data_IF_461271492135
#
_entry.id   IF_461271492135
#
_cell.length_a   1.000
_cell.length_b   1.000
_cell.length_c   1.000
_cell.angle_alpha   90.00
_cell.angle_beta   90.00
_cell.angle_gamma   90.00
#
_symmetry.space_group_name_H-M   'P 1'
#
loop_
_entity.id
_entity.type
_entity.pdbx_description
1 polymer ?
#
# COMPACT_ATOMS: atom_id res chain seq x y z
N UNK A 1 -15.75 -1.08 -27.52
CA UNK A 1 -15.81 0.59 -26.32
C UNK A 1 -14.97 1.67 -26.00
N UNK A 2 -13.68 1.44 -25.21
CA UNK A 2 -13.23 2.34 -24.67
C UNK A 2 -12.22 2.90 -25.07
N UNK A 3 -11.37 2.17 -26.41
CA UNK A 3 -10.92 2.33 -27.69
C UNK A 3 -11.35 3.53 -28.55
N UNK A 4 -12.67 2.97 -29.22
CA UNK A 4 -13.23 3.76 -30.01
C UNK A 4 -13.92 5.12 -29.45
N UNK A 5 -14.28 5.21 -28.50
CA UNK A 5 -14.60 6.57 -27.55
C UNK A 5 -12.85 7.19 -26.88
N UNK A 6 -11.76 6.91 -27.73
CA UNK A 6 -10.55 7.63 -27.25
C UNK A 6 -10.29 7.28 -25.65
N UNK A 7 -10.83 6.44 -24.92
CA UNK A 7 -10.33 6.53 -23.51
C UNK A 7 -9.29 5.45 -23.07
N UNK A 8 -8.82 5.62 -22.06
CA UNK A 8 -7.77 5.09 -21.87
C UNK A 8 -8.00 3.24 -21.18
N UNK A 9 -7.46 2.40 -22.24
CA UNK A 9 -8.11 0.96 -21.78
C UNK A 9 -7.93 0.61 -20.32
N UNK A 10 -8.45 -0.20 -20.21
CA UNK A 10 -8.04 -1.28 -18.75
C UNK A 10 -7.16 -1.79 -18.56
N UNK A 11 -5.79 -1.93 -17.69
CA UNK A 11 -4.77 -2.62 -17.41
C UNK A 11 -5.08 -3.83 -17.54
N UNK A 12 -5.90 -4.46 -16.93
CA UNK A 12 -6.47 -5.92 -16.81
C UNK A 12 -7.56 -6.21 -16.13
N UNK A 13 -8.00 -7.76 -16.64
CA UNK A 13 -9.45 -7.73 -16.22
C UNK A 13 -9.80 -7.62 -14.77
N UNK A 14 -8.98 -7.24 -13.67
CA UNK A 14 -9.33 -7.28 -12.32
C UNK A 14 -9.81 -5.31 -12.34
N UNK A 15 -9.11 -4.55 -12.67
CA UNK A 15 -9.21 -3.27 -13.10
C UNK A 15 -10.28 -3.32 -13.80
N UNK A 16 -10.80 -3.87 -15.01
CA UNK A 16 -11.64 -3.97 -15.72
C UNK A 16 -13.44 -4.09 -14.80
N UNK A 17 -13.12 -5.48 -14.12
CA UNK A 17 -14.15 -5.57 -13.43
C UNK A 17 -14.48 -4.65 -12.54
N UNK A 18 -13.64 -4.48 -11.73
CA UNK A 18 -14.06 -3.20 -10.27
C UNK A 18 -14.57 -2.07 -11.35
N UNK A 19 -13.93 -1.69 -12.60
CA UNK A 19 -14.24 0.28 -12.99
C UNK A 19 -15.78 -0.80 -13.37
N UNK A 20 -16.28 -1.50 -13.99
CA UNK A 20 -17.39 -2.32 -14.32
C UNK A 20 -18.70 -2.60 -13.43
N UNK A 21 -18.03 -2.81 -11.97
CA UNK A 21 -19.08 -3.14 -10.95
C UNK A 21 -19.46 -1.57 -10.61
N UNK A 22 -18.22 -0.66 -10.52
CA UNK A 22 -18.43 0.65 -9.87
C UNK A 22 -19.41 1.72 -10.78
N UNK A 23 -20.17 1.00 -11.56
CA UNK A 23 -21.13 2.30 -12.37
C UNK A 23 -21.94 2.82 -11.64
N UNK A 24 -22.26 4.27 -11.82
CA UNK A 24 -23.91 5.12 -11.04
C UNK A 24 -24.83 4.49 -11.72
N UNK A 25 -24.42 3.92 -13.23
CA UNK A 25 -25.57 4.15 -14.09
C UNK A 25 -25.56 2.12 -13.94
N UNK A 26 -26.83 1.41 -14.06
CA UNK A 26 -26.21 -0.18 -13.75
C UNK A 26 -26.36 -0.52 -15.15
N UNK A 27 -27.01 0.41 -16.25
CA UNK A 27 -27.17 -0.08 -17.34
C UNK A 27 -25.02 -0.37 -18.19
N UNK A 28 -24.66 0.41 -18.16
CA UNK A 28 -23.32 0.58 -18.19
C UNK A 28 -22.85 -0.86 -17.74
N UNK A 29 -23.23 -1.12 -16.70
CA UNK A 29 -22.21 -2.83 -16.02
C UNK A 29 -23.22 -3.85 -16.56
N UNK A 30 -24.67 -3.67 -16.91
CA UNK A 30 -25.34 -4.69 -17.94
C UNK A 30 -24.48 -5.36 -19.28
N UNK A 31 -23.86 -4.12 -19.69
CA UNK A 31 -23.50 -3.77 -21.31
C UNK A 31 -22.28 -4.79 -21.13
N UNK A 32 -21.27 -5.35 -20.25
CA UNK A 32 -20.00 -5.88 -19.74
C UNK A 32 -20.94 -7.06 -19.55
N UNK A 33 -19.36 -7.87 -20.10
CA UNK A 33 -19.15 -9.98 -19.92
C UNK A 33 -18.92 -10.02 -18.17
N UNK A 34 -19.72 -9.56 -17.23
CA UNK A 34 -19.47 -9.43 -16.20
C UNK A 34 -20.09 -11.01 -15.79
N UNK A 35 -18.97 -11.48 -14.93
CA UNK A 35 -19.31 -13.27 -14.24
C UNK A 35 -18.41 -13.19 -12.74
N UNK A 36 -18.98 -14.10 -11.80
CA UNK A 36 -18.74 -14.44 -10.73
C UNK A 36 -18.58 -15.93 -10.62
N UNK A 37 -17.69 -16.14 -9.42
CA UNK A 37 -17.56 -17.56 -8.88
C UNK A 37 -17.70 -17.18 -7.13
N UNK A 38 -18.44 -17.77 -6.49
CA UNK A 38 -18.76 -17.33 -4.68
C UNK A 38 -17.67 -18.87 -4.08
N UNK A 39 -17.36 -18.06 -3.11
CA UNK A 39 -16.20 -19.26 -2.67
C UNK A 39 -16.63 -19.21 -1.10
N UNK A 40 -16.64 -18.80 -0.18
CA UNK A 40 -16.74 -18.57 0.97
C UNK A 40 -18.54 -18.03 1.52
N UNK A 41 -19.17 -18.65 3.06
CA UNK A 41 -20.33 -18.08 3.28
C UNK A 41 -20.11 -17.43 4.31
N UNK A 42 -20.22 -15.97 4.26
CA UNK A 42 -19.80 -15.20 5.57
C UNK A 42 -20.41 -15.25 6.66
N UNK A 43 -22.05 -14.71 6.71
CA UNK A 43 -22.68 -14.71 7.40
C UNK A 43 -24.27 -15.69 7.34
N UNK A 44 -25.13 -16.52 8.53
CA UNK A 44 -25.66 -17.53 8.34
C UNK A 44 -26.58 -17.16 10.01
N UNK A 45 -27.21 -17.04 10.25
CA UNK A 45 -28.87 -17.06 10.92
C UNK A 45 -29.81 -18.20 10.83
N UNK A 46 -29.87 -18.60 12.08
CA UNK A 46 -31.54 -19.57 11.50
C UNK A 46 -31.22 -20.87 11.34
N UNK A 47 -29.80 -21.51 10.91
CA UNK A 47 -29.92 -22.74 10.24
C UNK A 47 -28.43 -23.69 10.40
N UNK A 48 -28.26 -24.54 10.72
CA UNK A 48 -27.04 -25.16 10.87
C UNK A 48 -26.03 -25.19 9.52
N UNK A 49 -24.73 -24.57 10.00
CA UNK A 49 -23.99 -24.42 8.28
C UNK A 49 -22.82 -25.95 8.52
N UNK A 50 -22.63 -26.32 6.71
CA UNK A 50 -21.85 -27.41 6.30
C UNK A 50 -20.82 -27.27 7.67
N UNK A 51 -20.07 -28.43 8.43
CA UNK A 51 -19.27 -28.11 9.33
C UNK A 51 -18.02 -28.12 8.36
N UNK A 52 -17.74 -28.09 6.81
CA UNK A 52 -16.54 -28.34 6.20
C UNK A 52 -16.75 -27.12 4.98
N UNK A 53 -15.56 -26.78 4.88
CA UNK A 53 -15.65 -25.93 3.57
C UNK A 53 -15.89 -26.17 1.67
N UNK A 54 -15.71 -27.30 2.18
CA UNK A 54 -16.00 -27.92 0.80
C UNK A 54 -17.60 -28.54 0.62
N UNK A 55 -18.28 -28.73 1.73
CA UNK A 55 -19.89 -29.03 2.14
C UNK A 55 -20.51 -28.03 1.86
N UNK A 56 -19.77 -26.62 2.30
CA UNK A 56 -20.26 -25.22 1.94
C UNK A 56 -20.40 -25.00 0.80
N UNK A 57 -19.45 -24.89 -0.21
CA UNK A 57 -19.28 -25.01 -1.49
C UNK A 57 -20.52 -25.46 -2.53
N UNK A 58 -20.34 -27.13 -2.00
CA UNK A 58 -21.67 -28.07 -2.77
C UNK A 58 -23.19 -27.22 -2.21
N UNK A 59 -23.03 -26.88 -0.79
CA UNK A 59 -24.61 -26.42 -0.80
C UNK A 59 -24.34 -25.19 -1.51
N UNK A 60 -23.75 -24.57 -1.77
CA UNK A 60 -23.93 -22.92 -2.04
C UNK A 60 -23.92 -23.48 -3.39
N UNK A 61 -23.52 -24.48 -4.10
CA UNK A 61 -24.23 -24.46 -5.72
C UNK A 61 -25.20 -25.52 -5.57
N UNK A 62 -25.65 -25.79 -4.64
CA UNK A 62 -27.42 -26.43 -4.62
C UNK A 62 -28.55 -25.42 -4.60
N UNK A 63 -27.71 -24.20 -3.98
CA UNK A 63 -28.60 -23.22 -3.98
C UNK A 63 -28.73 -22.27 -5.37
N UNK A 64 -27.93 -22.69 -6.53
CA UNK A 64 -27.71 -22.07 -7.40
C UNK A 64 -26.74 -20.67 -7.57
N UNK A 65 -25.67 -20.66 -6.64
CA UNK A 65 -24.47 -20.29 -6.90
C UNK A 65 -23.93 -20.85 -7.76
N UNK A 66 -22.79 -19.89 -8.78
CA UNK A 66 -22.13 -20.41 -9.67
C UNK A 66 -20.35 -20.67 -8.77
N UNK A 67 -19.95 -21.83 -8.30
CA UNK A 67 -18.74 -22.01 -7.77
C UNK A 67 -18.31 -22.53 -8.61
N UNK A 68 -16.95 -22.57 -8.58
CA UNK A 68 -15.35 -22.78 -9.36
C UNK A 68 -15.64 -24.34 -9.46
N UNK A 69 -15.72 -24.88 -11.08
CA UNK A 69 -15.71 -26.16 -11.36
C UNK A 69 -14.37 -27.12 -11.06
N UNK A 70 -13.43 -26.16 -11.19
CA UNK A 70 -11.73 -26.59 -10.99
C UNK A 70 -11.33 -26.92 -9.11
N UNK A 71 -12.37 -26.78 -8.50
CA UNK A 71 -12.17 -26.35 -6.78
C UNK A 71 -12.09 -28.31 -6.86
N UNK A 72 -10.93 -28.71 -5.74
CA UNK A 72 -10.58 -29.97 -5.63
C UNK A 72 -10.34 -29.73 -3.95
N UNK A 73 -10.84 -31.16 -3.50
CA UNK A 73 -10.90 -31.44 -2.21
C UNK A 73 -8.98 -32.63 -1.79
N UNK A 74 -8.45 -32.19 -1.26
CA UNK A 74 -6.98 -32.32 -1.60
C UNK A 74 -6.43 -32.60 0.01
N UNK A 75 -6.16 -34.12 0.20
CA UNK A 75 -5.77 -34.30 1.64
C UNK A 75 -4.12 -34.77 2.00
N UNK A 76 -3.65 -34.09 1.31
CA UNK A 76 -1.72 -33.62 1.60
C UNK A 76 -1.48 -32.83 0.84
N UNK A 77 -0.31 -31.88 1.49
CA UNK A 77 0.63 -30.82 0.88
C UNK A 77 0.89 -31.36 -0.49
N UNK A 78 1.62 -32.67 -0.68
CA UNK A 78 2.16 -33.22 -1.89
C UNK A 78 0.89 -32.96 -3.32
N UNK A 79 -0.23 -33.25 -2.57
CA UNK A 79 -1.58 -33.20 -3.49
C UNK A 79 -1.61 -31.86 -3.94
N UNK A 80 -1.38 -30.84 -2.92
CA UNK A 80 -1.68 -28.96 -3.04
C UNK A 80 -0.62 -29.10 -4.23
N UNK A 81 0.44 -29.41 -3.98
CA UNK A 81 1.78 -29.08 -4.86
C UNK A 81 1.47 -29.37 -6.37
N UNK A 82 1.21 -30.15 -6.37
CA UNK A 82 0.45 -30.61 -7.88
C UNK A 82 -0.51 -30.34 -8.13
N UNK A 83 -1.22 -29.95 -7.28
CA UNK A 83 -2.17 -29.10 -7.72
C UNK A 83 -1.95 -27.76 -8.47
N UNK A 84 -1.43 -27.44 -8.02
CA UNK A 84 -0.42 -26.15 -8.12
C UNK A 84 -0.19 -26.19 -9.31
N UNK A 85 0.98 -27.11 -9.42
CA UNK A 85 1.39 -27.21 -10.92
C UNK A 85 1.14 -27.51 -12.03
N UNK A 86 -0.36 -28.21 -11.78
CA UNK A 86 -0.70 -28.75 -13.19
C UNK A 86 -1.47 -27.14 -13.61
N UNK A 87 -1.80 -26.41 -12.87
CA UNK A 87 -2.86 -25.33 -12.73
C UNK A 87 -2.05 -23.84 -13.55
N UNK A 88 -0.38 -24.56 -12.88
CA UNK A 88 0.44 -23.98 -13.56
C UNK A 88 0.67 -23.58 -15.24
N UNK A 89 1.16 -24.68 -15.40
CA UNK A 89 0.96 -25.32 -17.03
C UNK A 89 -0.31 -25.41 -17.16
N UNK A 90 -1.75 -25.29 -17.13
CA UNK A 90 -2.92 -25.29 -17.84
C UNK A 90 -3.83 -23.79 -17.44
N UNK A 91 -2.76 -22.89 -16.98
CA UNK A 91 -3.30 -21.54 -17.06
C UNK A 91 -3.97 -20.84 -17.81
N UNK A 92 -3.16 -20.49 -19.19
CA UNK A 92 -3.42 -20.49 -20.24
C UNK A 92 -5.10 -20.65 -21.14
N UNK A 93 -5.24 -22.09 -20.50
CA UNK A 93 -6.31 -22.62 -20.77
C UNK A 93 -8.07 -22.27 -19.88
N UNK A 94 -7.76 -21.33 -18.72
CA UNK A 94 -8.18 -20.74 -18.26
C UNK A 94 -9.27 -19.52 -19.34
N UNK A 95 -10.72 -19.83 -18.81
CA UNK A 95 -11.26 -18.40 -19.89
C UNK A 95 -11.49 -17.01 -18.78
N UNK A 96 -10.39 -17.16 -17.83
CA UNK A 96 -10.23 -16.04 -16.95
C UNK A 96 -8.84 -16.12 -16.60
N UNK A 97 -8.51 -14.70 -16.42
CA UNK A 97 -6.93 -14.48 -15.69
C UNK A 97 -7.44 -14.80 -14.29
N UNK A 98 -6.33 -16.08 -13.84
CA UNK A 98 -5.61 -16.56 -12.39
C UNK A 98 -4.14 -16.14 -12.01
N UNK A 99 -4.16 -15.90 -10.80
CA UNK A 99 -2.73 -15.44 -10.23
C UNK A 99 -2.02 -16.52 -9.37
N UNK A 100 -2.44 -17.61 -8.70
CA UNK A 100 -2.06 -18.66 -8.21
C UNK A 100 -3.71 -19.73 -7.91
N UNK A 101 -3.42 -20.37 -6.48
CA UNK A 101 -4.88 -21.36 -5.85
C UNK A 101 -4.94 -20.81 -4.73
N UNK A 102 -5.97 -20.48 -3.96
CA UNK A 102 -6.04 -20.45 -2.82
C UNK A 102 -6.13 -22.14 -2.01
N UNK A 103 -5.55 -22.20 -0.97
CA UNK A 103 -5.42 -23.64 -0.30
C UNK A 103 -6.25 -23.15 1.06
N UNK A 104 -7.28 -23.84 1.31
CA UNK A 104 -7.92 -23.11 2.56
C UNK A 104 -7.69 -24.81 3.59
N UNK A 105 -7.59 -24.40 5.13
CA UNK A 105 -8.34 -25.80 5.77
C UNK A 105 -9.89 -26.43 5.41
N UNK A 106 -9.96 -27.47 5.54
CA UNK A 106 -10.98 -28.30 4.99
C UNK A 106 -12.06 -27.93 6.63
N UNK A 107 -11.71 -28.16 7.51
CA UNK A 107 -12.76 -27.88 8.80
C UNK A 107 -12.56 -25.98 9.34
N UNK A 108 -14.39 -26.19 9.26
CA UNK A 108 -14.34 -24.38 9.58
C UNK A 108 -14.08 -24.34 11.27
N UNK A 109 -14.35 -25.35 11.87
CA UNK A 109 -13.70 -25.52 13.47
C UNK A 109 -12.39 -25.32 13.18
N UNK A 110 -11.19 -25.49 12.67
CA UNK A 110 -10.21 -24.30 12.48
C UNK A 110 -10.22 -23.27 12.20
N UNK A 111 -10.87 -22.79 11.19
CA UNK A 111 -10.97 -21.85 10.58
C UNK A 111 -11.21 -20.35 12.30
N UNK A 112 -12.08 -20.97 13.25
CA UNK A 112 -12.60 -20.12 14.23
C UNK A 112 -11.37 -20.11 15.20
N UNK A 113 -10.93 -21.34 15.50
CA UNK A 113 -9.58 -21.96 16.34
C UNK A 113 -8.39 -21.33 16.00
N UNK A 114 -7.77 -21.05 14.85
CA UNK A 114 -6.72 -20.28 14.59
C UNK A 114 -7.03 -18.86 14.07
N UNK A 115 -7.79 -18.31 14.01
CA UNK A 115 -8.46 -16.86 13.58
C UNK A 115 -7.82 -16.49 12.42
N UNK A 116 -7.39 -14.54 12.68
CA UNK A 116 -6.45 -13.96 12.07
C UNK A 116 -5.70 -13.29 12.54
N UNK A 117 -4.46 -12.90 11.68
CA UNK A 117 -3.64 -12.21 12.56
C UNK A 117 -3.62 -10.74 11.41
N UNK A 118 -3.96 -9.52 12.26
CA UNK A 118 -4.07 -8.47 11.68
C UNK A 118 -5.37 -8.94 10.51
N UNK A 119 -5.04 -8.43 9.24
CA UNK A 119 -6.09 -8.48 8.13
C UNK A 119 -6.09 -9.92 7.80
N UNK A 120 -5.25 -10.81 7.63
CA UNK A 120 -5.02 -12.06 7.03
C UNK A 120 -5.64 -13.63 8.03
N UNK A 121 -5.89 -14.34 7.27
CA UNK A 121 -6.83 -15.40 8.02
C UNK A 121 -5.78 -16.56 8.11
N UNK A 122 -5.30 -17.15 9.07
CA UNK A 122 -4.15 -18.03 9.30
C UNK A 122 -4.96 -19.30 9.04
N UNK A 123 -5.83 -19.57 8.57
CA UNK A 123 -6.55 -21.17 8.01
C UNK A 123 -6.50 -21.52 6.42
N UNK A 124 -6.36 -19.73 6.05
CA UNK A 124 -6.08 -20.08 4.60
C UNK A 124 -4.41 -19.81 3.95
N UNK A 125 -4.06 -19.78 2.58
CA UNK A 125 -2.47 -19.50 2.05
C UNK A 125 -3.57 -18.98 0.33
N UNK A 126 -2.89 -17.69 -0.33
CA UNK A 126 -2.99 -17.83 -1.43
C UNK A 126 -1.66 -17.84 -2.31
N UNK A 127 -1.21 -18.91 -2.71
CA UNK A 127 -0.02 -19.85 -3.12
C UNK A 127 -0.31 -19.53 -4.60
N UNK A 128 0.21 -18.60 -4.94
CA UNK A 128 0.75 -17.43 -6.14
C UNK A 128 1.32 -18.41 -7.22
N UNK A 129 0.54 -18.28 -8.63
CA UNK A 129 1.96 -18.97 -9.65
C UNK A 129 3.30 -17.76 -10.12
N UNK A 130 4.22 -18.34 -10.37
CA UNK A 130 5.12 -17.36 -10.67
C UNK A 130 5.01 -16.33 -11.50
N UNK A 131 5.29 -14.90 -10.67
CA UNK A 131 4.68 -13.75 -11.85
C UNK A 131 5.55 -13.92 -12.71
N UNK A 132 4.97 -13.19 -13.83
CA UNK A 132 5.11 -13.07 -14.78
C UNK A 132 5.98 -12.01 -15.07
N UNK A 133 7.46 -12.62 -15.70
CA UNK A 133 8.42 -11.45 -16.01
C UNK A 133 8.16 -10.99 -17.10
N UNK A 134 9.17 -9.52 -17.48
CA UNK A 134 9.73 -8.94 -18.82
C UNK A 134 10.78 -8.59 -18.40
N UNK A 135 12.06 -8.57 -19.54
CA UNK A 135 12.89 -7.80 -19.84
C UNK A 135 12.97 -6.31 -20.29
N UNK A 136 13.35 -5.30 -19.88
CA UNK A 136 13.45 -4.49 -20.63
C UNK A 136 14.89 -3.70 -20.13
N UNK A 137 15.11 -2.14 -20.53
CA UNK A 137 16.60 -1.54 -20.33
C UNK A 137 16.14 -0.66 -19.12
N UNK A 138 17.61 -0.35 -18.59
CA UNK A 138 17.12 0.25 -17.15
C UNK A 138 18.06 1.75 -17.43
N UNK A 139 16.67 2.50 -17.63
CA UNK A 139 17.59 3.39 -18.16
C UNK A 139 18.15 4.44 -17.19
N UNK A 140 17.78 4.28 -16.07
CA UNK A 140 18.44 5.38 -14.78
C UNK A 140 18.04 4.97 -13.12
N UNK A 141 18.40 5.06 -12.47
CA UNK A 141 18.31 5.00 -11.28
C UNK A 141 18.20 6.54 -10.42
N UNK A 142 16.86 6.50 -9.62
CA UNK A 142 16.28 7.99 -9.58
C UNK A 142 16.18 7.70 -7.75
N UNK A 143 15.82 8.66 -6.98
CA UNK A 143 16.10 8.47 -5.48
C UNK A 143 14.56 9.07 -4.71
N UNK A 144 13.73 8.89 -4.35
CA UNK A 144 12.95 9.04 -3.89
C UNK A 144 12.91 9.67 -2.11
N UNK A 145 12.13 11.02 -1.60
CA UNK A 145 12.62 11.16 -0.24
C UNK A 145 11.48 10.75 0.51
N UNK A 146 11.08 9.82 1.23
CA UNK A 146 9.80 9.43 1.84
C UNK A 146 9.40 10.10 3.28
N UNK A 147 8.81 10.03 3.47
CA UNK A 147 7.95 10.88 5.02
C UNK A 147 8.63 10.76 5.92
N UNK A 148 9.54 9.59 6.47
CA UNK A 148 10.42 9.66 7.26
C UNK A 148 11.72 9.88 7.00
N UNK A 149 12.28 10.81 5.67
CA UNK A 149 13.76 11.04 5.23
C UNK A 149 13.93 9.67 4.30
N UNK A 150 13.49 8.68 4.35
CA UNK A 150 14.27 7.56 3.94
C UNK A 150 14.60 8.01 2.55
N UNK A 151 15.55 7.59 2.27
CA UNK A 151 16.40 7.62 0.80
C UNK A 151 16.23 6.17 -0.16
N UNK A 152 15.28 6.60 -0.97
CA UNK A 152 14.73 5.16 -1.38
C UNK A 152 14.49 5.24 -3.22
N UNK A 153 15.53 3.99 -3.17
CA UNK A 153 16.16 4.38 -5.10
C UNK A 153 14.44 3.82 -5.62
N UNK A 154 14.82 3.88 -6.76
CA UNK A 154 13.97 3.29 -7.79
C UNK A 154 14.17 3.67 -9.26
N UNK A 155 13.89 2.61 -10.25
CA UNK A 155 14.40 2.43 -12.06
C UNK A 155 13.53 3.10 -12.39
N UNK A 156 14.19 3.71 -13.29
CA UNK A 156 13.62 4.45 -14.45
C UNK A 156 14.03 3.28 -16.01
N UNK A 157 12.87 3.12 -16.71
CA UNK A 157 12.64 1.33 -17.47
C UNK A 157 12.13 1.97 -18.64
N UNK A 158 13.14 1.51 -19.40
CA UNK A 158 12.12 1.68 -20.83
C UNK A 158 11.07 0.83 -20.37
N UNK A 159 10.27 1.68 -21.66
CA UNK A 159 8.83 0.65 -21.22
C UNK A 159 8.38 -0.60 -21.62
N UNK A 160 7.93 -1.56 -20.82
CA UNK A 160 7.38 -2.95 -20.78
C UNK A 160 6.24 -3.63 -20.55
N UNK A 161 5.81 -4.18 -21.08
CA UNK A 161 4.12 -4.76 -20.44
C UNK A 161 5.10 -5.84 -20.34
N UNK A 162 4.03 -6.40 -18.88
CA UNK A 162 4.58 -7.01 -18.06
C UNK A 162 2.96 -7.60 -17.72
N UNK A 163 2.35 -9.01 -17.54
CA UNK A 163 0.73 -8.92 -17.52
C UNK A 163 0.37 -7.99 -17.38
N UNK A 164 -0.15 -7.68 -18.81
CA UNK A 164 -0.96 -6.33 -19.07
C UNK A 164 -0.82 -5.11 -18.91
N UNK A 165 0.38 -5.06 -17.87
CA UNK A 165 0.28 -3.51 -17.85
C UNK A 165 1.84 -2.83 -18.15
N UNK A 166 1.82 -1.95 -18.73
CA UNK A 166 2.67 -1.25 -19.20
C UNK A 166 3.52 -0.76 -18.15
N UNK A 167 5.02 -0.62 -17.55
CA UNK A 167 5.61 -0.54 -16.34
C UNK A 167 6.76 0.14 -17.16
N UNK A 168 7.15 1.68 -16.36
CA UNK A 168 8.21 2.61 -16.55
C UNK A 168 8.66 2.85 -15.19
N UNK A 169 7.96 2.25 -14.31
CA UNK A 169 9.17 2.76 -13.22
C UNK A 169 8.91 1.43 -12.32
N UNK A 170 10.17 0.91 -11.33
CA UNK A 170 9.97 0.10 -10.63
C UNK A 170 10.92 0.22 -9.52
N UNK A 171 10.30 -0.45 -8.27
CA UNK A 171 11.36 -0.07 -6.74
C UNK A 171 12.28 -1.27 -6.80
N UNK A 172 13.63 -0.10 -6.46
CA UNK A 172 14.42 -1.09 -5.80
C UNK A 172 14.85 -0.45 -4.18
N UNK A 173 15.18 -1.41 -3.14
CA UNK A 173 14.88 -1.85 -2.49
C UNK A 173 15.74 -0.66 -1.43
N UNK A 174 16.79 -0.89 -1.53
CA UNK A 174 18.10 -0.30 -1.11
C UNK A 174 19.74 -0.32 -1.77
N UNK A 175 20.35 0.76 -1.54
CA UNK A 175 22.15 0.84 -2.03
C UNK A 175 22.43 -0.62 -1.68
N UNK A 176 22.35 -1.26 -0.98
CA UNK A 176 22.94 -2.72 -0.34
C UNK A 176 22.14 -3.94 -1.86
N UNK A 177 20.60 -3.60 -1.58
CA UNK A 177 20.05 -4.36 -2.28
C UNK A 177 20.45 -4.49 -4.04
N UNK A 178 21.02 -3.08 -4.45
CA UNK A 178 20.93 -2.91 -5.71
C UNK A 178 22.32 -3.48 -5.83
N UNK A 179 23.50 -3.19 -5.03
CA UNK A 179 24.80 -4.14 -4.81
C UNK A 179 24.96 -5.39 -4.71
N UNK A 180 23.83 -5.99 -4.27
CA UNK A 180 23.71 -7.36 -4.04
C UNK A 180 23.48 -8.25 -5.52
N UNK A 181 22.53 -7.27 -5.49
CA UNK A 181 21.94 -8.07 -7.25
C UNK A 181 22.98 -7.61 -8.14
N UNK A 182 23.81 -6.86 -8.21
CA UNK A 182 24.93 -6.10 -9.12
C UNK A 182 24.02 -5.29 -10.01
N UNK A 183 22.94 -4.64 -9.66
CA UNK A 183 22.00 -3.77 -11.12
C UNK A 183 22.85 -2.72 -11.34
N UNK A 184 23.06 -2.40 -12.45
CA UNK A 184 23.99 -1.00 -13.11
C UNK A 184 23.21 0.01 -14.31
N UNK A 185 23.12 0.84 -13.91
CA UNK A 185 22.13 1.74 -15.40
C UNK A 185 23.02 1.41 -16.21
N UNK A 186 21.86 1.33 -17.06
CA UNK A 186 22.08 0.92 -18.78
C UNK A 186 21.77 -0.92 -18.55
N UNK A 187 22.16 -1.44 -17.65
CA UNK A 187 21.55 -3.05 -18.07
C UNK A 187 20.13 -3.22 -18.40
N UNK A 188 20.26 -4.77 -19.34
CA UNK A 188 18.86 -4.97 -19.65
C UNK A 188 18.73 -5.79 -18.10
N UNK A 189 17.48 -5.47 -17.53
CA UNK A 189 16.78 -5.96 -16.37
C UNK A 189 15.92 -6.93 -16.50
N UNK A 190 15.79 -7.98 -15.12
CA UNK A 190 14.07 -8.60 -15.48
C UNK A 190 13.34 -7.78 -14.09
N UNK A 191 12.42 -7.46 -14.40
CA UNK A 191 11.07 -6.93 -13.79
C UNK A 191 9.86 -7.76 -14.02
N UNK A 192 9.61 -7.82 -12.54
CA UNK A 192 8.46 -8.58 -12.11
C UNK A 192 6.76 -7.61 -11.38
N UNK A 193 6.05 -7.85 -11.52
CA UNK A 193 4.90 -7.39 -10.23
C UNK A 193 4.82 -8.53 -9.03
N UNK A 194 5.68 -7.86 -7.75
CA UNK A 194 4.86 -8.50 -6.74
C UNK A 194 4.51 -8.46 -6.23
N UNK A 195 3.14 -9.39 -5.96
CA UNK A 195 2.07 -9.36 -5.66
C UNK A 195 1.08 -9.49 -6.36
N UNK A 196 1.41 -9.21 -8.11
CA UNK A 196 0.79 -8.87 -9.40
C UNK A 196 0.23 -6.69 -9.08
N UNK A 197 1.35 -6.34 -8.01
CA UNK A 197 0.99 -4.72 -7.72
C UNK A 197 1.84 -3.95 -7.89
N UNK A 198 3.41 -4.13 -7.35
CA UNK A 198 3.92 -3.03 -7.10
C UNK A 198 5.45 -4.09 -8.36
N UNK A 199 5.39 -3.23 -9.18
CA UNK A 199 6.84 -3.61 -10.06
C UNK A 199 8.24 -3.81 -9.46
N UNK A 200 8.58 -4.59 -9.43
CA UNK A 200 10.49 -4.66 -8.44
C UNK A 200 11.33 -5.15 -9.64
N UNK A 201 12.77 -4.91 -9.74
CA UNK A 201 13.63 -5.18 -10.31
C UNK A 201 14.17 -6.50 -9.63
N UNK A 202 13.91 -7.93 -10.16
CA UNK A 202 14.52 -8.94 -9.84
C UNK A 202 16.08 -9.24 -10.17
N UNK A 203 16.18 -8.58 -10.92
CA UNK A 203 18.15 -8.59 -11.74
C UNK A 203 18.42 -8.36 -12.99
N UNK A 204 19.86 -8.11 -13.06
CA UNK A 204 20.22 -7.80 -14.35
C UNK A 204 20.15 -8.95 -15.02
N UNK A 205 20.20 -9.11 -16.58
CA UNK A 205 20.41 -10.10 -17.36
C UNK A 205 21.80 -9.40 -17.91
N UNK A 206 23.32 -10.43 -17.25
CA UNK A 206 24.42 -10.21 -17.12
C UNK A 206 24.96 -10.55 -18.51
N UNK A 207 24.71 -11.44 -19.34
CA UNK A 207 24.87 -12.12 -20.60
C UNK A 207 24.58 -10.67 -22.09
N UNK A 208 24.00 -9.86 -21.68
CA UNK A 208 23.13 -8.55 -22.42
C UNK A 208 24.29 -7.10 -21.97
N UNK A 209 25.42 -7.68 -20.91
CA UNK A 209 26.20 -6.56 -20.76
C UNK A 209 27.07 -6.29 -21.46
N UNK A 210 27.01 -4.31 -21.77
CA UNK A 210 28.16 -3.83 -23.22
C UNK A 210 29.37 -3.30 -22.31
N UNK A 211 29.39 -3.81 -20.89
CA UNK A 211 30.63 -3.21 -20.56
C UNK A 211 30.62 -1.33 -20.50
N UNK A 212 29.51 -1.00 -20.77
CA UNK A 212 29.34 0.33 -20.76
C UNK A 212 28.44 1.16 -19.22
N UNK A 213 28.06 0.01 -18.76
CA UNK A 213 27.19 -0.04 -17.46
C UNK A 213 27.48 0.54 -16.56
N UNK A 214 26.79 1.73 -15.50
CA UNK A 214 27.34 2.35 -14.29
C UNK A 214 26.84 1.87 -13.09
N UNK A 215 27.90 1.83 -11.92
CA UNK A 215 27.24 1.73 -10.96
C UNK A 215 26.53 2.62 -10.31
N UNK A 216 25.13 2.26 -9.41
CA UNK A 216 24.87 3.41 -8.64
C UNK A 216 25.35 3.44 -7.27
N UNK A 217 25.36 4.79 -7.17
CA UNK A 217 25.79 5.26 -5.72
C UNK A 217 24.68 5.94 -5.38
N UNK A 218 24.32 5.71 -3.93
CA UNK A 218 23.09 6.33 -3.37
C UNK A 218 24.05 8.28 -3.18
N UNK A 219 22.70 9.00 -3.48
CA UNK A 219 23.76 10.53 -3.18
C UNK A 219 24.13 11.02 -1.91
N UNK A 220 24.86 11.53 -1.86
CA UNK A 220 25.41 12.24 -0.30
C UNK A 220 25.02 13.15 0.34
N UNK A 221 24.12 13.44 -0.36
CA UNK A 221 22.80 14.86 -0.66
C UNK A 221 21.61 14.51 -0.72
N UNK A 222 20.47 15.11 -0.19
CA UNK A 222 19.24 15.13 -0.59
C UNK A 222 18.98 15.21 -1.81
N UNK A 223 18.37 14.64 -2.67
CA UNK A 223 17.96 15.04 -4.04
C UNK A 223 16.96 16.43 -4.30
N UNK A 224 16.45 16.41 -3.31
CA UNK A 224 15.59 17.57 -2.48
C UNK A 224 15.66 18.93 -2.23
N UNK A 225 15.99 18.82 -0.86
CA UNK A 225 16.73 19.81 0.00
C UNK A 225 18.28 20.25 -0.17
N UNK A 226 18.74 19.11 -0.59
CA UNK A 226 20.42 19.61 -0.56
C UNK A 226 20.83 19.09 0.49
N UNK A 227 20.39 18.34 1.43
CA UNK A 227 21.16 18.64 3.11
C UNK A 227 21.65 17.34 3.05
N UNK A 228 23.03 17.38 3.74
CA UNK A 228 23.71 15.67 4.01
C UNK A 228 22.89 14.68 4.28
N UNK A 229 23.05 13.54 3.41
CA UNK A 229 22.38 12.17 3.48
C UNK A 229 23.36 11.85 4.52
N UNK A 230 22.64 10.79 5.92
CA UNK A 230 23.06 10.33 6.93
C UNK A 230 22.93 8.76 6.44
N UNK A 231 23.49 8.06 7.01
CA UNK A 231 23.29 6.39 7.08
C UNK A 231 23.84 6.14 8.50
N UNK A 232 22.79 6.00 9.05
CA UNK A 232 23.05 6.03 10.45
C UNK A 232 24.27 3.80 10.63
N UNK A 233 24.83 4.00 11.65
CA UNK A 233 25.48 3.07 12.04
C UNK A 233 24.75 1.98 12.19
N UNK A 234 25.14 0.53 11.21
CA UNK A 234 24.26 -0.39 11.42
C UNK A 234 23.24 -0.36 10.35
N UNK A 235 22.62 0.69 9.85
CA UNK A 235 21.45 0.81 9.34
C UNK A 235 21.90 0.23 7.81
N UNK A 236 20.71 0.04 6.94
CA UNK A 236 20.76 -0.36 5.79
C UNK A 236 19.99 0.94 4.93
N UNK A 237 19.52 1.75 5.18
CA UNK A 237 18.66 3.10 4.64
C UNK A 237 19.68 4.35 4.59
N UNK A 238 19.67 5.22 3.63
CA UNK A 238 20.43 6.85 3.78
C UNK A 238 18.77 7.47 4.01
N UNK A 239 18.86 8.54 4.97
CA UNK A 239 18.13 9.52 5.13
C UNK A 239 18.73 10.70 4.91
N UNK A 240 17.39 11.68 4.63
CA UNK A 240 17.53 12.89 4.66
C UNK A 240 17.47 13.82 6.09
N UNK A 241 18.54 14.26 7.28
CA UNK A 241 18.16 14.48 7.84
C UNK A 241 17.08 16.10 8.68
N UNK A 242 17.05 16.64 7.03
CA UNK A 242 16.39 17.79 7.04
C UNK A 242 14.78 17.47 7.52
N UNK A 243 14.48 17.95 9.14
CA UNK A 243 12.87 17.70 8.99
C UNK A 243 11.99 18.33 8.03
N UNK A 244 12.66 19.61 7.50
CA UNK A 244 12.02 21.37 6.68
C UNK A 244 11.99 20.62 5.14
N UNK A 245 12.69 19.50 5.08
CA UNK A 245 12.45 18.98 3.58
C UNK A 245 11.12 18.90 3.22
N UNK A 246 10.80 19.78 2.05
CA UNK A 246 9.59 20.02 1.20
C UNK A 246 8.93 18.24 0.85
N UNK A 247 9.91 17.29 0.28
CA UNK A 247 9.02 16.14 0.29
C UNK A 247 8.93 15.75 1.56
N UNK A 248 9.73 15.90 2.64
CA UNK A 248 8.68 15.27 3.77
C UNK A 248 7.48 15.95 4.52
N UNK A 249 7.54 16.81 3.64
CA UNK A 249 6.10 17.81 4.50
C UNK A 249 5.47 17.28 3.60
N UNK A 250 5.45 16.92 2.25
CA UNK A 250 4.63 16.96 1.40
C UNK A 250 4.02 14.96 1.81
N UNK A 251 5.23 13.97 2.00
CA UNK A 251 4.75 12.89 2.74
C UNK A 251 3.75 12.77 3.70
N UNK A 252 4.32 13.43 4.45
CA UNK A 252 3.67 13.79 5.92
C UNK A 252 2.64 14.12 5.58
N UNK A 253 1.92 15.53 4.48
CA UNK A 253 1.01 15.69 4.37
C UNK A 253 -0.53 14.33 3.84
N UNK A 254 0.40 14.49 2.58
CA UNK A 254 -0.02 12.83 2.22
C UNK A 254 -0.77 11.35 2.93
N UNK A 255 0.32 11.06 3.81
CA UNK A 255 0.47 10.69 4.88
C UNK A 255 -1.29 10.49 5.84
N UNK A 256 -1.17 12.05 6.20
CA UNK A 256 -2.31 12.67 7.30
C UNK A 256 -3.31 12.52 6.73
N UNK A 257 -3.90 12.90 5.22
CA UNK A 257 -5.29 13.08 4.92
C UNK A 257 -5.30 11.37 4.24
N UNK A 258 -4.35 10.49 4.41
CA UNK A 258 -4.74 9.03 3.54
C UNK A 258 -6.16 8.10 4.81
N UNK A 259 -6.65 7.40 3.74
CA UNK A 259 -7.86 6.72 3.84
C UNK A 259 -7.58 6.11 5.56
N UNK A 260 -6.39 5.56 5.76
CA UNK A 260 -5.21 5.36 6.94
C UNK A 260 -5.46 6.40 8.09
N UNK A 261 -4.89 7.50 7.70
CA UNK A 261 -5.00 8.49 8.55
C UNK A 261 -6.00 8.87 8.58
N UNK A 262 -6.63 10.61 8.56
CA UNK A 262 -7.48 11.22 9.05
C UNK A 262 -8.40 11.23 8.11
N UNK A 263 -8.20 10.44 6.83
CA UNK A 263 -9.29 10.00 5.73
C UNK A 263 -10.19 11.62 4.65
N UNK A 264 -8.97 12.62 5.19
CA UNK A 264 -9.87 13.80 4.13
C UNK A 264 -9.75 13.70 2.60
N UNK A 265 -10.80 13.09 2.51
CA UNK A 265 -11.03 12.56 0.32
C UNK A 265 -11.10 14.34 -0.22
N UNK A 266 -10.47 13.99 -1.28
CA UNK A 266 -10.18 15.02 -1.89
C UNK A 266 -9.37 15.62 -2.31
N UNK A 267 -7.72 15.74 -0.63
CA UNK A 267 -6.75 15.89 -1.23
C UNK A 267 -6.01 14.62 -1.11
N UNK A 268 -5.16 14.72 -2.45
CA UNK A 268 -4.39 13.55 -2.69
C UNK A 268 -3.18 14.29 -2.86
N UNK A 269 -1.89 13.54 -3.09
CA UNK A 269 -0.63 13.54 -3.59
C UNK A 269 -0.63 15.54 -4.16
N UNK A 270 -1.52 15.51 -5.47
CA UNK A 270 -0.85 16.13 -6.43
C UNK A 270 -1.54 17.74 -5.77
N UNK A 271 -2.86 17.57 -4.93
CA UNK A 271 -3.36 18.99 -4.07
C UNK A 271 -2.25 19.31 -2.79
N UNK A 272 -1.74 18.10 -2.09
CA UNK A 272 -0.77 18.33 -0.86
C UNK A 272 0.62 19.45 -1.83
N UNK A 273 0.91 18.74 -3.00
CA UNK A 273 1.88 19.69 -3.74
C UNK A 273 1.26 21.15 -3.93
N UNK A 274 0.42 21.22 -4.65
CA UNK A 274 -0.65 22.85 -4.76
C UNK A 274 -0.16 23.24 -3.32
N UNK A 275 -1.00 22.79 -2.67
CA UNK A 275 -1.14 23.64 -1.20
C UNK A 275 0.06 24.20 -0.43
N UNK A 276 1.34 23.45 -0.82
CA UNK A 276 2.67 23.40 0.28
C UNK A 276 3.47 24.70 -1.21
N UNK A 277 3.28 24.59 -2.74
CA UNK A 277 4.00 25.57 -3.33
C UNK A 277 3.37 26.58 -3.28
N UNK A 278 1.92 27.03 -3.18
CA UNK A 278 0.87 28.01 -2.79
C UNK A 278 1.06 28.88 -1.26
N UNK A 279 1.78 27.97 -0.64
CA UNK A 279 2.10 28.63 0.62
C UNK A 279 1.26 28.20 1.34
N UNK A 280 -0.26 27.87 1.66
CA UNK A 280 -1.32 27.44 2.20
C UNK A 280 -1.13 26.59 3.05
N UNK A 281 -0.28 25.62 2.88
CA UNK A 281 -0.17 24.98 4.12
C UNK A 281 1.36 24.60 4.27
N UNK A 282 2.15 24.55 5.72
CA UNK A 282 3.23 24.10 5.94
C UNK A 282 3.57 22.82 6.75
N UNK A 283 2.27 22.85 7.54
CA UNK A 283 2.35 21.10 8.17
C UNK A 283 0.73 21.06 8.43
N UNK A 284 0.46 19.74 8.76
CA UNK A 284 -0.75 19.08 8.61
C UNK A 284 -1.78 20.13 9.24
N UNK A 285 -1.12 20.75 10.40
CA UNK A 285 -2.08 21.03 11.51
C UNK A 285 -2.93 22.36 10.77
N UNK A 286 -1.98 23.15 9.47
CA UNK A 286 -2.75 24.29 8.55
C UNK A 286 -4.02 23.93 7.61
N UNK A 287 -4.01 22.52 7.63
CA UNK A 287 -5.21 22.06 6.86
C UNK A 287 -6.60 22.72 7.79
N UNK A 288 -6.41 22.83 9.29
CA UNK A 288 -7.59 22.95 9.22
C UNK A 288 -7.75 24.23 9.54
N UNK A 289 -7.00 25.13 9.42
CA UNK A 289 -7.19 26.91 8.88
C UNK A 289 -7.80 26.97 7.11
N UNK A 290 -7.29 26.23 6.52
CA UNK A 290 -7.87 26.08 5.34
C UNK A 290 -9.46 26.69 5.09
N UNK A 291 -9.27 27.71 4.06
CA UNK A 291 -10.44 28.47 3.87
C UNK A 291 -11.03 28.40 2.36
N UNK A 292 -12.29 28.16 1.93
CA UNK A 292 -13.31 27.87 0.88
C UNK A 292 -12.07 29.13 -0.46
N UNK A 293 -12.43 30.08 -0.09
CA UNK A 293 -11.33 30.92 -0.88
C UNK A 293 -9.94 30.81 -1.14
N UNK A 294 -8.99 30.47 -0.53
CA UNK A 294 -7.97 29.90 -0.25
C UNK A 294 -7.64 29.00 -1.20
N UNK A 295 -8.51 28.13 -1.48
CA UNK A 295 -8.93 27.03 -1.99
C UNK A 295 -9.40 27.29 -3.73
N UNK A 296 -10.35 28.30 -3.63
CA UNK A 296 -10.36 28.75 -4.86
C UNK A 296 -9.04 29.22 -5.54
N UNK A 297 -8.07 29.65 -5.17
CA UNK A 297 -7.07 30.43 -5.72
C UNK A 297 -6.40 29.25 -6.61
N UNK A 298 -6.37 28.07 -5.90
CA UNK A 298 -5.65 26.64 -6.79
C UNK A 298 -6.39 26.29 -8.33
N UNK A 299 -5.55 25.70 -9.12
CA UNK A 299 -5.93 25.18 -10.39
C UNK A 299 -6.44 24.64 -9.99
N UNK A 300 -8.07 24.45 -11.25
CA UNK A 300 -8.60 23.02 -11.34
C UNK A 300 -9.59 23.22 -10.06
N UNK A 301 -9.46 23.92 -9.45
CA UNK A 301 -10.62 24.05 -8.36
C UNK A 301 -11.61 24.58 -8.13
N UNK A 302 -13.43 23.95 -8.09
CA UNK A 302 -14.44 24.71 -8.53
C UNK A 302 -14.76 24.72 -6.70
N UNK A 303 -15.85 25.82 -6.48
CA UNK A 303 -16.82 25.86 -5.64
C UNK A 303 -17.17 24.78 -4.93
N UNK A 304 -17.97 24.00 -5.87
CA UNK A 304 -18.48 22.71 -5.15
C UNK A 304 -16.99 21.55 -4.80
N UNK A 305 -16.14 21.40 -5.29
CA UNK A 305 -14.78 20.88 -4.96
C UNK A 305 -14.23 21.57 -3.63
N UNK A 306 -14.25 22.81 -3.14
CA UNK A 306 -13.64 23.72 -2.35
C UNK A 306 -14.36 22.86 -1.04
N UNK A 307 -16.30 23.09 -1.25
CA UNK A 307 -16.55 22.97 -0.21
C UNK A 307 -16.47 21.41 0.60
N UNK A 308 -16.38 20.78 -0.64
CA UNK A 308 -16.54 19.52 0.07
C UNK A 308 -15.04 18.64 0.86
N UNK A 309 -14.02 19.41 0.11
CA UNK A 309 -12.55 19.35 0.73
C UNK A 309 -13.14 19.94 2.41
N UNK A 310 -13.69 21.59 2.59
CA UNK A 310 -13.54 21.88 3.81
C UNK A 310 -14.75 20.99 4.76
N UNK A 311 -15.97 20.66 4.09
CA UNK A 311 -16.81 19.54 4.67
C UNK A 311 -15.83 18.34 5.05
N UNK A 312 -14.91 17.85 4.25
CA UNK A 312 -13.97 16.32 5.18
C UNK A 312 -12.73 16.47 5.66
N UNK A 313 -12.42 17.92 5.73
CA UNK A 313 -11.47 18.41 7.06
C UNK A 313 -11.98 18.22 8.21
N UNK A 314 -13.56 19.18 8.47
CA UNK A 314 -14.42 19.52 9.61
C UNK A 314 -14.44 17.98 9.87
N UNK A 315 -14.99 16.72 9.02
CA UNK A 315 -15.36 15.12 9.56
C UNK A 315 -14.10 14.63 9.87
N UNK A 316 -13.41 15.48 9.83
CA UNK A 316 -12.05 14.37 9.64
C UNK A 316 -11.43 14.58 11.42
N UNK A 317 -11.94 15.71 12.34
CA UNK A 317 -12.02 16.07 13.32
C UNK A 317 -12.61 14.71 14.40
N UNK A 318 -13.42 14.31 14.30
CA UNK A 318 -14.07 12.95 15.02
C UNK A 318 -13.26 11.40 14.42
N UNK A 319 -12.31 11.87 14.01
CA UNK A 319 -11.13 10.41 14.05
C UNK A 319 -11.14 10.23 15.18
N UNK A 320 -10.92 8.48 15.66
CA UNK A 320 -10.35 7.69 17.12
C UNK A 320 -9.12 8.37 17.13
N UNK A 321 -8.61 8.31 18.35
CA UNK A 321 -7.34 8.40 18.91
C UNK A 321 -6.36 7.30 17.55
N UNK A 322 -6.86 5.98 17.73
CA UNK A 322 -6.45 5.46 16.75
C UNK A 322 -5.69 5.74 15.15
N UNK A 323 -6.37 6.47 14.83
CA UNK A 323 -6.23 7.00 13.43
C UNK A 323 -5.65 8.30 13.76
N UNK A 324 -5.70 9.01 14.70
CA UNK A 324 -4.60 10.58 14.73
C UNK A 324 -3.02 9.88 15.39
N UNK A 325 -3.09 8.84 15.59
CA UNK A 325 -1.22 8.37 16.57
C UNK A 325 -1.35 7.43 15.07
N UNK A 326 -1.57 6.85 14.42
CA UNK A 326 -1.01 6.72 13.08
C UNK A 326 -0.93 7.70 12.26
N UNK A 327 -1.86 8.78 12.10
CA UNK A 327 -1.38 9.83 11.09
C UNK A 327 -0.80 10.98 11.63
N UNK A 328 0.03 10.96 13.24
CA UNK A 328 1.15 11.71 13.26
C UNK A 328 2.63 11.20 12.50
N UNK A 329 2.50 10.05 12.11
CA UNK A 329 3.50 9.54 11.16
C UNK A 329 4.95 9.01 12.08
N UNK A 330 4.54 9.07 13.27
CA UNK A 330 5.68 8.49 13.98
C UNK A 330 6.46 7.25 13.57
N UNK A 331 8.06 7.33 13.62
CA UNK A 331 8.64 6.49 13.18
C UNK A 331 8.48 5.04 13.73
N UNK A 332 8.42 3.94 13.15
CA UNK A 332 8.11 2.48 13.34
C UNK A 332 6.70 2.49 14.16
N UNK A 333 5.22 3.15 14.30
CA UNK A 333 4.55 3.25 14.28
C UNK A 333 3.40 2.90 13.45
N UNK A 334 2.89 1.67 12.89
CA UNK A 334 2.16 1.09 12.28
C UNK A 334 0.60 1.67 12.62
N UNK A 335 -0.36 0.94 11.54
CA UNK A 335 -1.93 0.96 11.80
C UNK A 335 -2.48 0.30 13.16
N UNK A 336 -1.83 -0.61 12.91
CA UNK A 336 -2.22 -1.70 14.30
C UNK A 336 -1.71 -1.31 15.72
N UNK A 337 -0.10 -0.84 15.57
CA UNK A 337 0.60 -0.50 16.55
C UNK A 337 0.07 0.61 17.04
N UNK A 338 -0.78 1.71 16.17
CA UNK A 338 -1.48 2.69 16.87
C UNK A 338 -3.02 2.98 17.56
N UNK A 339 -3.41 1.48 16.87
CA UNK A 339 -4.90 1.30 17.96
C UNK A 339 -4.38 0.49 19.22
N UNK A 340 -3.19 -0.10 19.10
CA UNK A 340 -2.70 -0.77 20.78
C UNK A 340 -2.12 0.60 21.00
N UNK A 341 -1.31 1.38 21.38
CA UNK A 341 -1.23 3.04 21.69
C UNK A 341 -2.41 3.22 22.04
N UNK A 342 -3.37 3.73 21.32
CA UNK A 342 -4.76 4.27 21.79
C UNK A 342 -5.55 3.48 22.94
N UNK A 343 -5.70 2.05 22.58
CA UNK A 343 -6.52 1.07 23.42
C UNK A 343 -5.49 1.38 25.30
N UNK A 344 -4.22 1.63 25.11
CA UNK A 344 -3.58 1.27 25.94
C UNK A 344 -3.69 2.95 27.10
N UNK A 345 -3.27 4.02 26.33
CA UNK A 345 -3.21 5.13 26.85
C UNK A 345 -4.15 6.16 26.94
N UNK A 346 -5.56 5.82 26.31
CA UNK A 346 -6.51 6.16 26.37
C UNK A 346 -6.81 7.70 25.71
N UNK A 347 -5.62 8.30 25.38
CA UNK A 347 -5.63 9.67 25.16
C UNK A 347 -3.75 10.00 24.45
N UNK A 348 -4.10 10.92 23.46
CA UNK A 348 -2.70 11.54 23.11
C UNK A 348 -1.32 12.05 24.12
N UNK A 349 -2.32 12.90 25.19
CA UNK A 349 -1.41 13.12 26.25
C UNK A 349 -0.98 12.21 27.45
N UNK A 350 -1.16 10.92 27.56
CA UNK A 350 -0.95 10.25 28.47
C UNK A 350 0.19 9.71 27.64
N UNK A 351 -0.02 9.10 26.34
CA UNK A 351 1.08 8.94 25.30
C UNK A 351 2.08 9.56 24.70
N UNK A 352 1.80 11.11 25.03
CA UNK A 352 3.31 11.73 25.35
C UNK A 352 3.96 12.17 26.21
N UNK A 353 3.45 11.84 27.26
CA UNK A 353 3.79 11.94 28.78
C UNK A 353 4.72 10.71 29.13
N UNK A 354 4.19 9.48 28.04
CA UNK A 354 4.73 8.01 28.72
C UNK A 354 6.12 7.90 29.02
N UNK A 355 6.47 7.07 29.69
CA UNK A 355 7.83 6.93 29.98
C UNK A 355 8.52 5.83 28.82
N UNK A 356 9.69 5.47 29.02
CA UNK A 356 10.45 4.15 27.98
C UNK A 356 10.51 3.26 28.72
N UNK A 357 9.85 3.06 30.13
CA UNK A 357 9.59 1.78 30.58
C UNK A 357 8.46 1.54 30.84
N UNK A 358 7.52 2.47 30.58
CA UNK A 358 6.06 2.25 30.40
C UNK A 358 5.68 1.75 28.93
N UNK A 359 6.34 2.44 28.13
CA UNK A 359 6.01 1.90 26.69
C UNK A 359 6.68 1.02 26.56
N UNK A 360 8.32 -0.02 27.06
CA UNK A 360 8.41 -1.21 26.89
C UNK A 360 7.60 -2.10 27.89
N UNK A 361 7.00 -1.55 28.83
CA UNK A 361 6.23 -2.73 29.12
C UNK A 361 4.80 -3.52 28.45
N UNK A 362 4.45 -2.62 27.31
CA UNK A 362 3.54 -2.78 26.53
C UNK A 362 4.05 -4.50 25.56
N UNK A 363 3.29 -5.34 26.03
CA UNK A 363 3.77 -6.38 24.21
C UNK A 363 3.44 -6.30 23.73
N UNK A 364 4.79 -6.51 22.54
CA UNK A 364 4.92 -6.33 20.87
C UNK A 364 5.67 -5.05 21.32
N UNK A 365 5.77 -4.07 21.93
CA UNK A 365 6.50 -2.81 22.07
C UNK A 365 8.37 -3.25 22.29
N UNK A 366 9.29 -3.01 21.43
CA UNK A 366 10.42 -2.87 21.47
C UNK A 366 11.13 -1.79 22.06
N UNK A 367 12.50 -2.11 22.12
CA UNK A 367 13.44 -0.55 22.37
C UNK A 367 13.62 0.50 21.29
N UNK A 368 13.23 0.27 19.84
CA UNK A 368 13.60 0.77 18.91
C UNK A 368 11.89 1.73 18.91
N UNK A 369 10.99 0.99 18.70
CA UNK A 369 9.80 1.63 19.08
C UNK A 369 9.44 2.80 19.93
N UNK A 370 9.81 2.39 21.42
CA UNK A 370 9.87 3.49 22.69
C UNK A 370 10.91 4.20 22.41
N UNK A 371 11.65 4.31 21.78
CA UNK A 371 12.91 5.50 21.78
C UNK A 371 12.35 6.32 20.54
N UNK A 372 11.45 5.73 19.70
CA UNK A 372 11.05 6.78 18.45
C UNK A 372 9.59 7.22 18.74
N UNK A 373 8.98 6.66 19.80
CA UNK A 373 7.85 7.30 20.37
C UNK A 373 8.31 8.87 21.20
N UNK A 374 9.39 8.07 22.29
CA UNK A 374 9.89 9.37 23.09
C UNK A 374 10.51 10.01 22.54
N UNK A 375 11.03 10.05 21.63
CA UNK A 375 11.62 11.13 20.77
C UNK A 375 11.23 12.07 19.83
N UNK A 376 9.72 11.02 19.46
CA UNK A 376 8.66 11.96 18.81
C UNK A 376 8.35 13.45 19.72
N UNK A 377 8.21 13.09 20.75
CA UNK A 377 7.06 13.56 21.93
C UNK A 377 7.90 14.85 22.57
N UNK A 378 9.11 14.15 22.63
CA UNK A 378 10.18 15.56 22.84
C UNK A 378 10.53 16.46 22.45
N UNK A 379 10.38 16.13 20.95
CA UNK A 379 10.74 17.41 19.89
C UNK A 379 9.81 18.61 20.11
N UNK A 380 10.24 19.85 20.27
CA UNK A 380 8.96 21.18 20.64
C UNK A 380 8.26 21.36 19.55
N UNK A 381 8.73 21.04 18.05
CA UNK A 381 7.85 21.43 16.55
C UNK A 381 6.91 20.21 16.72
N UNK A 382 7.17 19.02 17.56
CA UNK A 382 5.76 18.07 17.73
C UNK A 382 4.81 18.77 18.75
N UNK A 383 5.22 19.06 19.76
CA UNK A 383 4.40 19.44 21.00
C UNK A 383 3.27 20.59 20.68
N UNK A 384 4.34 21.28 19.67
CA UNK A 384 3.56 22.65 19.05
C UNK A 384 2.75 22.12 17.92
N UNK A 385 3.18 21.40 17.43
CA UNK A 385 1.37 20.78 16.60
C UNK A 385 0.70 20.18 17.04
N UNK A 386 0.66 19.46 17.84
CA UNK A 386 -0.14 18.82 18.78
C UNK A 386 -1.35 19.86 19.31
N UNK A 387 -0.51 20.51 20.14
CA UNK A 387 -1.21 22.29 20.07
C UNK A 387 -1.91 22.77 19.56
N UNK A 388 -1.27 23.37 18.17
CA UNK A 388 -2.48 23.23 17.54
C UNK A 388 -3.72 22.49 17.06
N UNK A 389 -3.66 21.18 16.61
CA UNK A 389 -4.28 20.42 16.09
C UNK A 389 -5.37 20.22 17.54
N UNK A 390 -5.31 19.87 18.44
CA UNK A 390 -5.98 20.29 19.84
C UNK A 390 -7.17 21.34 19.83
N UNK A 391 -6.80 22.70 18.81
CA UNK A 391 -7.41 23.52 18.70
C UNK A 391 -8.61 23.44 17.77
N UNK A 392 -7.61 23.12 16.56
CA UNK A 392 -9.32 22.53 15.87
C UNK A 392 -10.15 22.07 15.62
#
# INVERSE_FOLDING_TARGET
ERAEAGLPLFANPRNAAAGSVRQLDPRITAKRPLDIYIYMLGYAEGGATPPTHWETMEYLKSLGFKVNPNNALLTSISEVEEFHHTWVERRESLPYEADGIVVKLNSLDLHERLGNIGREPRWAIAYKFPAVQGTTRLNEIRVSVGRTGTLNPYAILEPVSVGGVTIKQAALHNEDDIRRKDIRIGDTVIVQRAGEVIPQVVGPVVSKRSGQEKLFTMPSRCPVCGAKAIRPKGGVMSYCPNVACPAQIQERLAHFVSRGGMDIRGIGEKLCTALLQAGLVKNVADLYDLTNQQLLTLERMAEKSAANIIDSIDKSKDRPLSRVIFALGILHVGEEMAGLLANHFGSIDKLADASGEELLSIPTVGPKLADSITAFFRQEQNRSLLKRLRKA
#
